data_IF_788719405861
#
_entry.id   IF_788719405861
#
_cell.length_a   1.000
_cell.length_b   1.000
_cell.length_c   1.000
_cell.angle_alpha   90.00
_cell.angle_beta   90.00
_cell.angle_gamma   90.00
#
_symmetry.space_group_name_H-M   'P 1'
#
loop_
_entity.id
_entity.type
_entity.pdbx_description
1 polymer ?
#
# COMPACT_ATOMS: atom_id res chain seq x y z
N UNK A 1 -15.35 -7.85 13.74
CA UNK A 1 -15.19 -6.44 13.64
C UNK A 1 -13.56 -6.42 13.47
N UNK A 2 -12.99 -6.02 12.52
CA UNK A 2 -11.60 -5.46 12.29
C UNK A 2 -11.29 -3.97 12.89
N UNK A 3 -10.16 -3.70 12.77
CA UNK A 3 -9.24 -2.89 13.73
C UNK A 3 -8.15 -2.33 12.36
N UNK A 4 -7.72 -0.78 12.40
CA UNK A 4 -6.94 -0.25 12.04
C UNK A 4 -6.65 0.78 12.73
N UNK A 5 -5.18 0.77 12.73
CA UNK A 5 -4.33 2.05 12.99
C UNK A 5 -3.93 3.13 12.02
N UNK A 6 -4.43 4.56 11.63
CA UNK A 6 -3.68 5.49 10.87
C UNK A 6 -2.69 6.14 11.20
N UNK A 7 -1.21 6.60 11.06
CA UNK A 7 -0.14 7.20 11.85
C UNK A 7 -0.24 8.89 10.87
N UNK A 8 0.39 9.68 11.24
CA UNK A 8 0.30 11.09 10.72
C UNK A 8 1.77 11.72 11.28
N UNK A 9 2.40 12.27 10.72
CA UNK A 9 3.13 13.10 11.33
C UNK A 9 2.82 14.39 11.43
N UNK A 10 2.45 15.04 12.30
CA UNK A 10 2.27 16.30 12.51
C UNK A 10 3.22 17.20 12.67
N UNK A 11 4.43 17.47 11.96
CA UNK A 11 5.18 18.40 12.86
C UNK A 11 5.10 18.50 10.80
N UNK A 12 4.37 20.15 10.93
CA UNK A 12 4.79 20.14 9.16
C UNK A 12 6.23 20.52 8.34
N UNK A 13 7.06 20.67 9.13
CA UNK A 13 8.69 20.64 8.85
C UNK A 13 9.18 19.44 8.34
N UNK A 14 8.58 18.30 8.60
CA UNK A 14 8.68 17.06 8.22
C UNK A 14 7.61 16.46 7.38
N UNK A 15 6.31 16.72 7.17
CA UNK A 15 5.51 16.04 6.26
C UNK A 15 4.28 17.21 6.10
N UNK A 16 4.16 17.41 4.97
CA UNK A 16 3.42 18.37 4.06
C UNK A 16 1.72 18.17 3.86
N UNK A 17 1.71 16.52 4.17
CA UNK A 17 0.32 16.41 3.71
C UNK A 17 -0.59 15.54 5.15
N UNK A 18 0.47 15.02 6.08
CA UNK A 18 -0.13 14.13 7.18
C UNK A 18 -0.70 15.21 8.22
N UNK A 19 -0.18 16.10 8.93
CA UNK A 19 -0.81 17.57 9.69
C UNK A 19 -2.11 17.43 9.23
N UNK A 20 -2.71 17.73 7.67
CA UNK A 20 -3.66 18.92 7.19
C UNK A 20 -4.62 17.34 6.91
N UNK A 21 -4.43 16.36 6.55
CA UNK A 21 -5.04 14.71 6.58
C UNK A 21 -5.88 14.74 7.81
N UNK A 22 -4.87 14.24 9.33
CA UNK A 22 -5.00 14.52 10.41
C UNK A 22 -6.13 15.14 10.71
N UNK A 23 -6.40 16.62 10.23
CA UNK A 23 -7.07 17.47 10.86
C UNK A 23 -8.47 17.46 10.26
N UNK A 24 -8.22 16.85 8.93
CA UNK A 24 -9.33 16.23 7.77
C UNK A 24 -10.20 15.23 8.16
N UNK A 25 -9.64 13.88 8.98
CA UNK A 25 -9.92 12.91 9.57
C UNK A 25 -10.69 13.09 10.72
N UNK A 26 -10.03 13.91 11.71
CA UNK A 26 -11.40 14.47 13.04
C UNK A 26 -11.75 15.22 12.38
N UNK A 27 -12.26 16.02 11.51
CA UNK A 27 -13.64 16.94 11.25
C UNK A 27 -14.52 15.78 10.70
N UNK A 28 -14.00 14.64 9.81
CA UNK A 28 -15.23 13.77 8.84
C UNK A 28 -15.77 12.47 10.34
N UNK A 29 -14.81 12.35 10.53
CA UNK A 29 -14.96 11.37 11.83
C UNK A 29 -15.55 11.44 13.28
N UNK A 30 -14.95 12.45 13.47
CA UNK A 30 -15.12 13.35 15.38
C UNK A 30 -14.86 12.33 15.91
N UNK A 31 -13.52 11.38 15.88
CA UNK A 31 -13.08 10.57 16.75
C UNK A 31 -12.68 10.99 18.21
N UNK A 32 -13.41 9.79 19.09
CA UNK A 32 -13.16 9.66 20.66
C UNK A 32 -12.06 9.42 21.23
N UNK A 33 -10.99 10.45 22.21
CA UNK A 33 -10.25 10.38 22.87
C UNK A 33 -10.41 8.70 22.97
N UNK A 34 -9.88 7.78 23.57
CA UNK A 34 -9.64 6.38 24.07
C UNK A 34 -8.50 6.30 25.20
N UNK A 35 -8.08 7.28 26.07
CA UNK A 35 -7.52 7.76 27.47
C UNK A 35 -6.27 6.92 27.01
N UNK A 36 -5.78 6.38 26.04
CA UNK A 36 -4.30 5.77 25.44
C UNK A 36 -3.67 6.89 24.99
N UNK A 37 -1.91 6.56 24.78
CA UNK A 37 -1.27 7.56 24.41
C UNK A 37 0.08 6.97 23.61
N UNK A 38 0.26 7.25 22.45
CA UNK A 38 1.33 6.54 21.30
C UNK A 38 2.06 7.58 21.05
N UNK A 39 3.34 7.97 21.32
CA UNK A 39 4.87 8.61 20.87
C UNK A 39 4.21 9.72 21.81
N UNK A 40 4.05 10.13 22.97
CA UNK A 40 3.27 11.35 23.71
C UNK A 40 1.53 11.81 23.16
N UNK A 41 0.50 11.37 22.34
CA UNK A 41 -0.16 11.97 22.06
C UNK A 41 -1.28 11.51 21.87
N UNK A 42 -2.01 11.45 22.03
CA UNK A 42 -3.82 11.08 22.44
C UNK A 42 -3.63 9.76 21.25
N UNK A 43 -4.47 8.87 21.62
CA UNK A 43 -4.67 7.89 20.35
C UNK A 43 -6.10 7.78 20.45
N UNK A 44 -6.86 8.50 19.03
CA UNK A 44 -8.39 8.91 18.79
C UNK A 44 -9.13 7.73 17.90
N UNK A 45 -10.02 7.23 18.32
CA UNK A 45 -10.90 6.42 17.77
C UNK A 45 -12.50 6.72 17.37
N UNK A 46 -12.55 5.95 16.02
CA UNK A 46 -13.79 6.27 15.17
C UNK A 46 -14.14 4.32 14.97
N UNK A 47 -15.57 4.18 15.31
CA UNK A 47 -16.36 2.96 15.31
C UNK A 47 -17.23 3.26 13.96
N UNK A 48 -17.03 2.54 13.10
CA UNK A 48 -18.27 2.64 11.99
C UNK A 48 -19.62 1.94 12.24
N UNK A 49 -20.09 2.19 11.62
CA UNK A 49 -21.45 1.31 11.39
C UNK A 49 -22.04 -0.49 11.42
N UNK A 50 -20.71 -0.99 10.90
CA UNK A 50 -20.17 -2.47 10.94
C UNK A 50 -19.27 -2.92 12.16
N UNK A 51 -18.78 -2.16 12.97
CA UNK A 51 -18.24 -2.09 14.50
C UNK A 51 -16.57 -2.17 14.15
N UNK A 52 -16.33 -1.92 12.52
CA UNK A 52 -15.17 -1.94 12.96
C UNK A 52 -14.17 -1.02 13.92
N UNK A 53 -13.09 -0.56 14.30
CA UNK A 53 -12.59 0.21 14.95
C UNK A 53 -11.41 0.87 14.01
N UNK A 54 -11.08 1.82 13.76
CA UNK A 54 -9.94 2.92 13.16
C UNK A 54 -9.53 3.85 14.14
N UNK A 55 -8.42 3.31 14.43
CA UNK A 55 -7.41 4.13 15.68
C UNK A 55 -7.09 5.72 14.40
N UNK A 56 -6.65 6.96 15.11
CA UNK A 56 -5.99 7.57 14.55
C UNK A 56 -5.04 8.18 15.44
N UNK A 57 -3.86 8.38 14.70
CA UNK A 57 -2.81 8.85 15.89
C UNK A 57 -1.54 9.97 15.37
N UNK A 58 -1.46 10.88 15.57
CA UNK A 58 -0.23 11.55 15.75
C UNK A 58 1.20 11.21 16.00
N UNK A 59 1.97 11.83 15.01
CA UNK A 59 3.73 11.12 16.20
C UNK A 59 4.56 12.28 15.22
N UNK A 60 5.15 12.03 15.96
CA UNK A 60 6.35 13.41 16.16
C UNK A 60 7.46 13.39 14.87
N UNK A 61 7.50 12.29 13.99
CA UNK A 61 8.06 11.95 12.78
C UNK A 61 7.52 10.71 11.80
N UNK A 62 7.39 10.85 10.85
CA UNK A 62 6.73 9.70 9.63
C UNK A 62 7.73 8.48 10.49
N UNK A 63 6.99 7.28 10.36
CA UNK A 63 6.74 6.37 11.07
C UNK A 63 8.18 5.55 10.34
N UNK A 64 8.18 5.62 8.98
CA UNK A 64 9.41 5.23 8.00
C UNK A 64 10.74 5.52 8.44
N UNK A 65 10.93 6.82 8.66
CA UNK A 65 11.65 7.74 9.47
C UNK A 65 12.69 7.27 10.54
N UNK A 66 11.90 6.53 11.55
CA UNK A 66 12.52 6.52 12.58
C UNK A 66 12.30 5.00 13.03
N UNK A 67 11.91 3.88 12.49
CA UNK A 67 11.29 2.68 12.45
C UNK A 67 12.34 1.82 13.98
N UNK A 68 13.28 1.77 14.53
CA UNK A 68 14.09 1.70 15.76
C UNK A 68 13.33 2.30 16.78
N UNK A 69 12.71 3.21 16.83
CA UNK A 69 11.68 3.99 18.02
C UNK A 69 10.18 3.12 18.20
N UNK A 70 9.48 3.18 16.40
CA UNK A 70 8.12 3.03 16.08
C UNK A 70 7.53 1.76 16.14
N UNK A 71 8.89 0.87 15.72
CA UNK A 71 8.38 -0.57 15.71
C UNK A 71 8.08 -0.84 17.43
N UNK A 72 8.94 -1.15 18.02
CA UNK A 72 8.47 -1.37 19.28
C UNK A 72 7.40 -0.99 19.74
N UNK A 73 6.71 0.21 20.16
CA UNK A 73 5.51 1.17 20.27
C UNK A 73 4.55 0.27 19.79
N UNK A 74 4.64 0.33 18.26
CA UNK A 74 3.72 -0.17 17.36
C UNK A 74 3.45 -1.52 17.88
N UNK A 75 4.29 -2.61 18.16
CA UNK A 75 3.93 -4.19 18.10
C UNK A 75 3.43 -3.73 19.67
N UNK A 76 3.69 -2.89 20.41
CA UNK A 76 2.95 -3.04 22.10
C UNK A 76 1.76 -2.40 22.22
N UNK A 77 1.36 -1.37 21.56
CA UNK A 77 -0.13 -0.57 21.48
C UNK A 77 -0.60 -1.26 20.48
N UNK A 78 -0.36 -1.87 18.97
CA UNK A 78 -1.82 -1.56 18.06
C UNK A 78 -1.36 -3.11 17.61
N UNK A 79 -0.94 -4.54 18.36
CA UNK A 79 -0.74 -6.02 17.75
C UNK A 79 -1.72 -6.33 17.84
N UNK A 80 -3.01 -5.91 18.63
CA UNK A 80 -4.05 -6.39 18.00
C UNK A 80 -4.73 -5.93 15.86
N UNK A 81 -4.03 -4.95 16.08
CA UNK A 81 -4.45 -4.24 14.69
C UNK A 81 -4.71 -5.19 13.24
N UNK A 82 -5.65 -5.62 12.42
CA UNK A 82 -5.51 -6.10 11.46
C UNK A 82 -4.42 -5.16 9.86
N UNK A 83 -4.45 -4.01 10.26
CA UNK A 83 -4.41 -3.17 9.50
C UNK A 83 -3.58 -1.86 10.05
N UNK A 84 -2.68 -1.46 9.24
CA UNK A 84 -1.75 -0.28 9.52
C UNK A 84 -1.85 0.85 8.01
N UNK A 85 -2.21 2.05 8.26
CA UNK A 85 -1.67 2.83 7.37
C UNK A 85 -0.43 4.13 7.83
N UNK A 86 -0.12 4.68 7.05
CA UNK A 86 0.96 5.63 7.37
C UNK A 86 0.44 6.96 6.00
N UNK A 87 -0.50 7.83 6.42
CA UNK A 87 -0.38 8.77 5.67
C UNK A 87 0.93 10.45 5.44
N UNK A 88 1.26 10.03 4.18
CA UNK A 88 2.05 11.20 4.05
C UNK A 88 2.24 11.76 3.02
N UNK A 89 3.61 12.69 2.45
CA UNK A 89 3.35 12.95 0.60
C UNK A 89 4.40 11.96 -0.23
N UNK A 90 4.53 12.52 -0.98
CA UNK A 90 5.25 11.81 -2.04
C UNK A 90 5.96 12.75 -3.12
N UNK A 91 7.38 12.46 -3.26
CA UNK A 91 8.19 13.34 -4.07
C UNK A 91 9.37 12.10 -4.82
N UNK A 92 9.26 12.72 -6.46
CA UNK A 92 10.60 12.37 -7.05
C UNK A 92 11.08 12.97 -8.13
N UNK A 93 11.76 12.77 -8.55
CA UNK A 93 12.87 13.61 -10.13
C UNK A 93 11.90 13.31 -10.94
N UNK A 94 11.19 12.06 -11.58
CA UNK A 94 10.49 11.92 -12.65
C UNK A 94 9.07 11.27 -11.94
N UNK A 95 8.84 11.66 -10.76
CA UNK A 95 7.52 11.58 -10.00
C UNK A 95 6.55 12.10 -11.14
N UNK A 96 4.93 11.62 -11.50
CA UNK A 96 4.02 12.18 -11.84
C UNK A 96 3.40 13.36 -10.67
N UNK A 97 2.58 14.27 -11.14
CA UNK A 97 2.49 14.60 -10.15
C UNK A 97 0.85 14.94 -9.98
N UNK A 98 -0.02 15.33 -9.20
CA UNK A 98 -1.50 14.83 -8.72
C UNK A 98 -1.74 13.44 -9.04
N UNK A 99 -1.26 12.89 -7.82
CA UNK A 99 -1.38 11.03 -7.64
C UNK A 99 -1.60 11.38 -6.13
N UNK A 100 -2.18 9.94 -6.07
CA UNK A 100 -2.87 9.65 -4.87
C UNK A 100 -2.31 7.98 -4.81
N UNK A 101 -1.94 7.85 -3.86
CA UNK A 101 -0.85 6.40 -3.52
C UNK A 101 -1.56 5.55 -2.45
N UNK A 102 -1.51 4.46 -3.13
CA UNK A 102 -1.22 3.15 -2.14
C UNK A 102 0.30 2.20 -2.12
N UNK A 103 0.99 2.33 -0.99
CA UNK A 103 2.22 1.66 -1.40
C UNK A 103 2.29 0.95 -0.43
N UNK A 104 2.78 -0.16 -1.07
CA UNK A 104 3.18 -1.33 -0.08
C UNK A 104 4.67 -1.35 0.39
N UNK A 105 4.72 -1.56 1.43
CA UNK A 105 6.67 -1.80 2.58
C UNK A 105 7.49 -2.49 1.97
N UNK A 106 8.95 -2.50 1.35
CA UNK A 106 9.79 -3.40 1.21
C UNK A 106 10.95 -3.18 1.21
N UNK A 107 12.20 -3.54 1.48
CA UNK A 107 13.46 -3.22 0.83
C UNK A 107 13.91 -5.05 -0.26
N UNK A 108 13.54 -4.32 -1.68
CA UNK A 108 13.60 -4.88 -2.52
C UNK A 108 15.40 -5.44 -2.70
N UNK A 109 16.06 -4.49 -2.43
CA UNK A 109 17.45 -5.22 -2.14
C UNK A 109 18.02 -6.10 -0.99
N UNK A 110 17.21 -6.17 -0.16
CA UNK A 110 17.39 -7.40 0.70
C UNK A 110 16.65 -8.95 0.61
N UNK A 111 15.45 -8.60 -0.49
CA UNK A 111 14.19 -8.84 -0.20
C UNK A 111 13.91 -9.65 1.18
N UNK A 112 13.53 -8.58 1.70
CA UNK A 112 12.72 -8.34 2.89
C UNK A 112 11.38 -7.22 2.28
N UNK A 113 10.19 -8.39 3.04
CA UNK A 113 9.09 -7.37 2.31
C UNK A 113 8.09 -7.41 3.47
N UNK A 114 6.99 -6.22 3.85
CA UNK A 114 6.08 -6.00 4.96
C UNK A 114 4.77 -7.15 4.87
N UNK A 115 4.41 -6.93 5.67
CA UNK A 115 3.17 -7.70 5.47
C UNK A 115 2.34 -7.45 4.68
N UNK A 116 1.74 -8.24 3.71
CA UNK A 116 0.45 -7.54 3.03
C UNK A 116 -0.70 -7.89 3.14
N UNK A 117 -2.24 -7.59 2.86
CA UNK A 117 -3.33 -8.27 2.43
C UNK A 117 -3.71 -7.23 1.44
N UNK A 118 -3.80 -8.28 0.23
CA UNK A 118 -4.32 -7.43 -0.83
C UNK A 118 -6.07 -7.29 -1.27
N UNK A 119 -6.76 -7.79 -0.13
CA UNK A 119 -8.47 -7.28 0.00
C UNK A 119 -7.93 -5.67 0.44
N UNK A 120 -7.32 -5.63 1.45
CA UNK A 120 -7.09 -3.97 2.12
C UNK A 120 -6.62 -2.77 0.94
N UNK A 121 -5.08 -3.33 0.05
CA UNK A 121 -5.07 -2.47 -0.57
C UNK A 121 -6.23 -2.28 -1.90
N UNK A 122 -6.45 -3.57 -1.99
CA UNK A 122 -8.16 -3.26 -3.38
C UNK A 122 -9.10 -2.31 -2.50
N UNK A 123 -9.53 -2.48 -1.30
CA UNK A 123 -10.91 -1.53 -0.73
C UNK A 123 -10.17 -0.22 -0.58
N UNK A 124 -8.92 0.27 -0.37
CA UNK A 124 -8.44 1.61 -0.02
C UNK A 124 -8.53 2.24 -2.02
N UNK A 125 -7.88 1.44 -2.96
CA UNK A 125 -7.43 1.84 -4.46
C UNK A 125 -9.17 2.05 -4.72
N UNK A 126 -10.15 1.53 -4.74
CA UNK A 126 -11.53 1.70 -4.92
C UNK A 126 -12.44 2.66 -4.44
N UNK A 127 -11.55 2.74 -2.60
CA UNK A 127 -12.21 4.09 -2.15
C UNK A 127 -11.71 5.60 -2.37
N UNK A 128 -10.60 5.57 -2.44
CA UNK A 128 -9.32 6.71 -3.09
C UNK A 128 -10.25 7.08 -4.68
N UNK A 129 -10.25 5.96 -5.14
CA UNK A 129 -10.82 6.30 -7.04
C UNK A 129 -12.38 6.88 -6.51
N UNK A 130 -12.95 6.61 -5.88
CA UNK A 130 -14.55 6.54 -5.48
C UNK A 130 -14.72 8.09 -5.50
N UNK A 131 -14.03 8.28 -4.44
CA UNK A 131 -13.60 9.59 -3.86
C UNK A 131 -13.06 11.21 -4.63
N UNK A 132 -12.47 10.52 -5.53
CA UNK A 132 -11.63 10.88 -6.38
C UNK A 132 -12.54 11.74 -7.62
N UNK A 133 -13.85 10.69 -8.02
CA UNK A 133 -14.32 11.02 -8.99
C UNK A 133 -15.38 11.71 -8.46
N UNK A 134 -16.13 11.32 -7.09
CA UNK A 134 -17.06 12.19 -6.48
C UNK A 134 -16.85 13.92 -6.30
N UNK A 135 -15.40 14.01 -5.79
CA UNK A 135 -14.90 15.36 -5.70
C UNK A 135 -14.49 15.79 -7.19
N UNK A 136 -14.40 15.31 -8.25
CA UNK A 136 -14.39 15.96 -9.41
C UNK A 136 -12.46 15.99 -9.59
N UNK A 137 -11.95 15.39 -9.12
CA UNK A 137 -10.39 15.72 -9.09
C UNK A 137 -10.02 14.88 -10.25
N UNK A 138 -10.71 15.28 -11.57
CA UNK A 138 -10.15 14.42 -13.24
C UNK A 138 -8.55 14.71 -12.98
N UNK A 139 -8.36 15.58 -12.86
CA UNK A 139 -6.62 15.80 -12.88
C UNK A 139 -5.94 15.04 -12.12
N UNK A 140 -6.30 14.35 -11.36
CA UNK A 140 -5.66 13.10 -10.04
C UNK A 140 -5.99 12.31 -10.77
N UNK A 141 -4.56 11.36 -10.11
CA UNK A 141 -4.50 9.55 -10.97
C UNK A 141 -4.37 8.61 -9.78
N UNK A 142 -5.44 8.17 -9.31
CA UNK A 142 -4.94 6.50 -8.15
C UNK A 142 -3.86 5.95 -8.75
N UNK A 143 -2.49 5.45 -8.28
CA UNK A 143 -1.94 4.76 -7.82
C UNK A 143 -1.55 3.75 -7.16
N UNK A 144 -1.38 2.40 -7.65
CA UNK A 144 -0.24 1.39 -6.60
C UNK A 144 1.09 1.39 -6.82
N UNK A 145 1.90 2.08 -6.57
CA UNK A 145 3.19 2.51 -6.50
C UNK A 145 4.05 0.89 -6.22
N UNK A 146 5.22 1.09 -6.85
CA UNK A 146 6.08 0.16 -6.64
C UNK A 146 6.63 0.13 -4.78
N UNK A 147 6.52 -1.34 -4.48
CA UNK A 147 7.12 -1.91 -3.20
C UNK A 147 8.62 -1.39 -3.23
N UNK A 148 8.51 -0.14 -1.59
CA UNK A 148 9.90 -0.04 -1.42
C UNK A 148 9.41 0.70 -0.07
N UNK A 149 10.54 1.31 0.40
CA UNK A 149 10.59 1.78 1.90
C UNK A 149 11.42 2.91 1.87
N UNK A 150 10.90 4.25 2.78
CA UNK A 150 12.31 5.41 3.09
C UNK A 150 12.98 4.93 4.07
N UNK A 151 12.94 4.42 4.82
CA UNK A 151 13.84 4.12 6.61
C UNK A 151 15.07 3.77 6.26
N UNK A 152 15.17 3.62 4.73
CA UNK A 152 16.91 3.11 4.81
C UNK A 152 17.51 4.55 5.00
N UNK A 153 16.87 5.57 3.88
CA UNK A 153 17.65 6.68 3.57
C UNK A 153 17.90 7.13 5.46
N UNK A 154 17.66 6.98 6.22
CA UNK A 154 17.16 7.23 7.49
C UNK A 154 18.19 6.71 8.79
N UNK A 155 19.04 5.52 7.57
CA UNK A 155 19.73 4.89 8.94
C UNK A 155 18.74 3.08 9.53
N UNK A 156 17.40 3.18 8.62
CA UNK A 156 16.68 2.00 8.98
C UNK A 156 17.15 1.02 8.77
N UNK A 157 17.19 -0.35 9.29
CA UNK A 157 17.10 -1.71 8.66
C UNK A 157 16.34 -2.78 8.53
N UNK A 158 16.44 -3.21 7.19
CA UNK A 158 15.24 -3.49 6.49
C UNK A 158 14.36 -4.86 7.30
N UNK A 159 15.38 -5.91 8.16
CA UNK A 159 14.73 -6.46 9.10
C UNK A 159 13.71 -5.73 10.28
N UNK A 160 13.58 -4.64 9.88
CA UNK A 160 12.65 -4.00 10.75
C UNK A 160 11.15 -3.56 10.34
N UNK A 161 11.28 -3.77 9.07
CA UNK A 161 9.74 -4.16 7.96
C UNK A 161 9.32 -5.47 8.36
N UNK A 162 10.04 -6.62 8.71
CA UNK A 162 9.05 -7.65 8.85
C UNK A 162 8.97 -7.64 10.61
N UNK A 163 9.47 -6.72 11.37
CA UNK A 163 9.21 -6.78 12.70
C UNK A 163 7.37 -6.14 13.37
N UNK A 164 7.41 -5.48 12.30
CA UNK A 164 6.12 -5.10 12.13
C UNK A 164 4.94 -6.14 12.47
N UNK A 165 3.90 -6.46 12.64
CA UNK A 165 3.43 -7.76 13.08
C UNK A 165 1.99 -8.05 11.93
N UNK A 166 1.45 -6.57 11.74
CA UNK A 166 0.42 -6.44 11.14
C UNK A 166 0.64 -5.42 9.42
N UNK A 167 0.16 -5.90 8.27
CA UNK A 167 0.09 -5.43 6.78
C UNK A 167 0.51 -3.57 7.33
N UNK A 168 1.67 -2.91 7.06
CA UNK A 168 2.02 -1.59 6.74
C UNK A 168 1.91 -0.86 5.52
N UNK A 169 0.95 0.28 4.95
CA UNK A 169 1.36 0.60 3.37
C UNK A 169 1.35 2.61 3.97
N UNK A 170 2.11 3.15 3.36
CA UNK A 170 2.48 4.13 2.52
C UNK A 170 0.93 4.68 1.98
N UNK A 171 0.55 5.91 2.21
CA UNK A 171 -0.85 6.36 1.59
C UNK A 171 -0.47 7.70 1.28
N UNK A 172 -0.36 8.38 0.26
CA UNK A 172 0.48 9.48 0.08
C UNK A 172 -0.35 10.31 -1.25
N UNK A 173 0.11 11.96 -1.26
CA UNK A 173 -0.43 12.79 -1.81
C UNK A 173 0.89 13.55 -2.84
N UNK A 174 0.83 13.10 -3.95
CA UNK A 174 2.44 14.01 -5.28
C UNK A 174 1.83 14.36 -6.06
N UNK A 175 2.27 15.03 -6.66
CA UNK A 175 4.00 15.30 -6.31
C UNK A 175 4.85 16.34 -6.13
N UNK A 176 3.83 17.68 -6.07
CA UNK A 176 4.22 19.08 -5.13
C UNK A 176 3.58 19.47 -4.82
N UNK A 177 4.10 20.66 -4.24
CA UNK A 177 3.84 21.56 -2.99
C UNK A 177 1.89 21.80 -3.30
N UNK A 178 1.78 22.17 -4.67
CA UNK A 178 0.45 22.39 -4.93
C UNK A 178 -0.49 21.24 -4.85
N UNK A 179 0.09 20.07 -5.34
CA UNK A 179 -0.73 18.50 -4.67
C UNK A 179 -0.77 18.38 -3.43
N UNK A 180 0.38 18.39 -2.41
CA UNK A 180 0.42 18.77 -1.02
C UNK A 180 -0.58 19.21 -0.38
N UNK A 181 -0.80 20.00 -0.73
CA UNK A 181 -1.54 21.48 -0.21
C UNK A 181 -3.17 21.02 -1.17
N UNK A 182 -3.40 20.62 -1.71
CA UNK A 182 -4.82 20.54 -2.36
C UNK A 182 -5.60 19.75 -0.87
N UNK A 183 -6.81 20.54 -1.02
CA UNK A 183 -7.53 20.27 0.47
C UNK A 183 -8.46 19.35 -0.57
N UNK A 184 -8.62 19.34 -1.68
CA UNK A 184 -9.68 18.15 -2.19
C UNK A 184 -8.95 16.54 -2.07
N UNK A 185 -7.72 16.66 -2.60
CA UNK A 185 -6.60 15.72 -2.35
C UNK A 185 -6.77 14.83 -1.23
N UNK A 186 -6.44 15.93 -0.17
CA UNK A 186 -6.45 15.73 1.03
C UNK A 186 -7.57 14.83 1.64
N UNK A 187 -8.75 15.71 1.05
CA UNK A 187 -10.11 14.93 1.59
C UNK A 187 -10.32 13.47 0.84
N UNK A 188 -9.68 13.46 -0.12
CA UNK A 188 -10.40 11.93 -0.68
C UNK A 188 -9.50 11.11 0.04
N UNK A 189 -8.08 11.20 0.44
CA UNK A 189 -7.51 10.05 1.45
C UNK A 189 -7.98 9.99 2.31
N UNK A 190 -8.29 11.09 3.80
CA UNK A 190 -8.85 11.06 4.51
C UNK A 190 -10.26 10.32 4.31
N UNK A 191 -10.99 10.46 3.27
CA UNK A 191 -12.75 9.68 3.36
C UNK A 191 -12.10 8.25 3.38
N UNK A 192 -11.42 7.85 2.51
CA UNK A 192 -10.96 6.94 1.77
C UNK A 192 -10.28 5.39 3.13
N UNK A 193 -9.54 6.43 3.79
CA UNK A 193 -9.29 5.67 4.99
C UNK A 193 -10.27 4.63 5.89
N UNK A 194 -11.52 5.25 6.49
CA UNK A 194 -12.46 3.95 7.22
C UNK A 194 -13.45 2.81 6.09
N UNK A 195 -12.62 2.86 4.78
CA UNK A 195 -13.42 1.97 4.03
C UNK A 195 -12.32 0.84 3.17
N UNK A 196 -11.25 0.64 4.26
CA UNK A 196 -10.18 -0.40 4.34
C UNK A 196 -10.84 -2.08 4.82
N UNK A 197 -12.17 -1.75 5.48
CA UNK A 197 -12.79 -3.40 5.75
C UNK A 197 -13.78 -3.37 5.28
N UNK A 198 -14.19 -2.21 4.00
CA UNK A 198 -15.22 -2.92 3.53
C UNK A 198 -15.90 -4.20 2.77
N UNK A 199 -16.59 -4.58 3.22
CA UNK A 199 -17.05 -6.08 3.00
C UNK A 199 -18.15 -5.93 1.60
N UNK A 200 -16.95 -6.61 0.58
CA UNK A 200 -17.56 -6.54 -1.08
C UNK A 200 -18.03 -8.53 -0.95
N UNK A 201 -19.13 -8.40 -1.58
CA UNK A 201 -19.32 -10.02 -2.18
C UNK A 201 -18.78 -10.54 -3.09
N UNK A 202 -17.43 -10.10 -3.53
CA UNK A 202 -16.84 -10.54 -4.84
C UNK A 202 -16.06 -11.77 -4.30
N UNK A 203 -15.36 -12.73 -5.48
CA UNK A 203 -14.70 -13.55 -5.32
C UNK A 203 -13.29 -12.98 -5.55
N UNK A 204 -12.55 -13.06 -4.58
CA UNK A 204 -11.20 -11.75 -5.03
C UNK A 204 -9.88 -13.00 -5.17
N UNK A 205 -9.57 -12.84 -6.17
CA UNK A 205 -8.23 -13.44 -6.38
C UNK A 205 -6.67 -12.15 -6.00
N UNK A 206 -5.76 -12.58 -5.06
CA UNK A 206 -4.42 -11.93 -4.86
C UNK A 206 -3.66 -12.17 -6.50
N UNK A 207 -2.68 -10.94 -6.90
CA UNK A 207 -2.18 -11.01 -7.69
C UNK A 207 -0.81 -10.37 -7.49
N UNK A 208 0.35 -11.02 -7.51
CA UNK A 208 1.54 -10.75 -7.56
C UNK A 208 1.33 -9.90 -8.85
N UNK A 209 2.47 -8.13 -8.64
CA UNK A 209 2.78 -7.55 -9.90
C UNK A 209 4.45 -7.19 -10.17
N UNK A 210 4.49 -7.77 -11.06
CA UNK A 210 6.10 -7.83 -11.45
C UNK A 210 6.68 -6.98 -12.76
N UNK A 211 7.83 -6.11 -12.64
CA UNK A 211 7.81 -4.91 -13.84
C UNK A 211 6.77 -3.66 -13.85
N UNK A 212 7.26 -3.02 -14.49
CA UNK A 212 6.89 -1.57 -15.35
C UNK A 212 7.99 -0.86 -14.75
N UNK A 213 7.05 0.55 -14.82
CA UNK A 213 7.66 1.77 -14.01
C UNK A 213 7.26 1.75 -12.72
N UNK A 214 7.72 2.92 -12.26
CA UNK A 214 7.95 2.86 -10.24
C UNK A 214 6.31 2.83 -10.13
N UNK A 215 5.69 3.98 -11.32
CA UNK A 215 3.80 4.33 -11.18
C UNK A 215 4.05 4.02 -12.57
N UNK A 216 3.24 2.62 -11.96
CA UNK A 216 2.78 2.05 -13.61
C UNK A 216 1.01 1.84 -13.50
N UNK A 217 0.42 2.46 -14.31
CA UNK A 217 -1.07 2.90 -14.26
C UNK A 217 -1.44 1.45 -14.51
N UNK A 218 -1.16 0.33 -15.22
CA UNK A 218 -2.20 -1.11 -15.38
C UNK A 218 -2.16 -1.47 -14.08
N UNK A 219 -1.77 -1.47 -13.08
CA UNK A 219 -1.93 -1.71 -12.00
C UNK A 219 -3.07 -1.38 -11.51
N UNK A 220 -3.30 -0.18 -10.77
CA UNK A 220 -3.96 0.62 -10.26
C UNK A 220 -5.35 0.27 -11.01
N UNK A 221 -5.27 0.74 -12.64
CA UNK A 221 -6.48 0.10 -13.28
C UNK A 221 -6.98 -0.66 -13.25
N UNK A 222 -6.52 -2.31 -12.98
CA UNK A 222 -6.67 -3.71 -13.08
C UNK A 222 -8.03 -3.78 -12.22
N UNK A 223 -7.82 -2.44 -10.68
CA UNK A 223 -8.52 -2.75 -9.98
C UNK A 223 -9.87 -1.91 -9.76
N UNK A 224 -10.00 -0.69 -10.26
CA UNK A 224 -10.78 0.20 -10.17
C UNK A 224 -11.61 0.00 -11.73
N UNK A 225 -11.03 -0.84 -12.66
CA UNK A 225 -11.99 -1.03 -13.67
C UNK A 225 -12.20 -2.52 -13.38
N UNK A 226 -12.56 -2.52 -12.44
CA UNK A 226 -12.85 -4.47 -12.36
C UNK A 226 -14.35 -4.61 -12.21
N UNK A 227 -15.37 -5.42 -12.58
CA UNK A 227 -16.79 -5.43 -12.17
C UNK A 227 -16.82 -6.29 -11.60
N UNK A 228 -18.74 -6.23 -11.31
CA UNK A 228 -18.89 -7.36 -10.08
C UNK A 228 -19.52 -8.34 -10.27
N UNK A 229 -18.59 -9.05 -9.23
CA UNK A 229 -18.57 -10.90 -9.37
C UNK A 229 -17.21 -11.16 -8.69
N UNK A 230 -16.42 -11.15 -9.32
CA UNK A 230 -14.96 -11.80 -10.03
C UNK A 230 -14.48 -10.35 -9.86
N UNK A 231 -12.82 -10.46 -8.83
CA UNK A 231 -12.60 -8.97 -8.82
C UNK A 231 -10.60 -9.42 -8.57
N UNK A 232 -9.85 -8.42 -8.53
CA UNK A 232 -8.42 -8.59 -8.77
C UNK A 232 -8.60 -7.89 -7.72
N UNK A 233 -7.19 -8.20 -6.30
CA UNK A 233 -6.49 -7.50 -5.49
C UNK A 233 -5.53 -7.74 -5.60
N UNK A 234 -4.63 -6.69 -5.76
CA UNK A 234 -3.17 -6.51 -5.68
C UNK A 234 -2.49 -6.50 -4.60
N UNK A 235 -1.09 -7.29 -4.78
CA UNK A 235 0.06 -7.33 -3.50
C UNK A 235 0.81 -5.71 -3.71
N UNK A 236 2.13 -7.41 -3.23
CA UNK A 236 3.29 -5.68 -3.91
C UNK A 236 3.52 -6.11 -5.32
N UNK A 237 4.31 -4.68 -6.04
CA UNK A 237 4.59 -4.30 -7.22
C UNK A 237 6.13 -4.42 -7.25
N UNK A 238 6.87 -5.12 -8.32
CA UNK A 238 8.18 -4.76 -8.26
C UNK A 238 8.75 -4.20 -9.37
N UNK A 239 8.75 -2.92 -9.79
CA UNK A 239 9.44 -2.49 -10.68
C UNK A 239 10.96 -2.97 -11.27
N UNK A 240 10.84 -2.51 -12.81
CA UNK A 240 12.11 -3.29 -13.29
C UNK A 240 13.35 -2.64 -13.16
N UNK A 241 13.16 -1.17 -12.84
CA UNK A 241 14.54 -1.15 -12.20
C UNK A 241 15.48 -1.74 -11.13
N UNK A 242 13.70 -1.82 -9.77
CA UNK A 242 14.86 -2.46 -9.24
C UNK A 242 15.19 -4.13 -8.89
N UNK A 243 14.33 -4.85 -9.68
CA UNK A 243 14.51 -6.18 -10.11
C UNK A 243 16.00 -6.23 -10.71
N UNK A 244 16.29 -5.38 -11.62
CA UNK A 244 17.70 -5.35 -12.06
C UNK A 244 18.66 -4.43 -11.94
N UNK A 245 18.70 -3.74 -10.83
CA UNK A 245 19.71 -3.07 -9.29
C UNK A 245 19.72 -3.92 -8.52
N UNK A 246 18.63 -4.86 -8.04
CA UNK A 246 19.48 -5.83 -7.10
C UNK A 246 19.46 -7.58 -7.02
N UNK A 247 19.44 -7.91 -9.03
CA UNK A 247 19.73 -9.02 -9.23
C UNK A 247 18.59 -10.00 -9.42
N UNK A 248 17.37 -9.92 -9.41
CA UNK A 248 16.54 -11.00 -9.44
C UNK A 248 16.44 -11.69 -10.27
N UNK A 249 17.49 -11.51 -11.30
CA UNK A 249 17.93 -12.62 -12.31
C UNK A 249 18.56 -14.00 -11.59
N UNK A 250 18.79 -13.87 -10.64
CA UNK A 250 20.02 -14.96 -10.03
C UNK A 250 19.32 -16.02 -8.97
N UNK A 251 20.02 -16.69 -8.51
CA UNK A 251 19.32 -17.40 -7.58
C UNK A 251 18.86 -16.79 -6.25
N UNK A 252 20.26 -16.21 -6.01
CA UNK A 252 19.74 -15.10 -4.65
C UNK A 252 18.56 -14.32 -4.97
N UNK A 253 18.16 -14.08 -6.03
CA UNK A 253 16.82 -12.74 -6.18
C UNK A 253 16.19 -13.43 -6.45
N UNK A 254 16.09 -14.97 -6.79
CA UNK A 254 14.88 -16.06 -6.83
C UNK A 254 13.87 -15.81 -5.22
N UNK A 255 15.50 -16.69 -4.53
CA UNK A 255 14.94 -16.08 -3.15
C UNK A 255 14.25 -15.01 -2.70
N UNK A 256 14.64 -13.59 -2.88
CA UNK A 256 13.82 -12.40 -2.64
C UNK A 256 12.86 -12.62 -3.33
N UNK A 257 12.21 -12.80 -4.08
CA UNK A 257 11.01 -13.57 -4.68
C UNK A 257 10.01 -14.10 -4.33
N UNK A 258 10.59 -15.32 -3.42
CA UNK A 258 9.88 -16.33 -2.96
C UNK A 258 9.67 -15.61 -1.49
N UNK A 259 10.47 -14.83 -0.55
CA UNK A 259 9.63 -13.84 0.33
C UNK A 259 8.81 -13.05 0.13
N UNK A 260 9.28 -12.74 -0.83
CA UNK A 260 7.62 -11.32 -1.71
C UNK A 260 6.50 -12.23 -1.83
N UNK A 261 6.86 -13.07 -2.13
CA UNK A 261 5.36 -14.25 -2.51
C UNK A 261 4.91 -14.88 -1.34
N UNK A 262 5.61 -14.90 -0.10
CA UNK A 262 5.29 -15.18 1.12
C UNK A 262 4.91 -14.14 2.32
N UNK A 263 5.03 -13.15 2.40
CA UNK A 263 4.33 -11.65 2.65
C UNK A 263 3.05 -11.74 2.75
N UNK A 264 2.88 -11.92 1.39
CA UNK A 264 1.38 -11.83 1.10
C UNK A 264 0.08 -12.77 1.76
N UNK A 265 -0.85 -12.02 3.22
CA UNK A 265 -1.56 -12.73 3.29
C UNK A 265 -2.85 -12.93 2.58
N UNK A 266 -2.81 -14.63 3.26
CA UNK A 266 -3.98 -15.91 2.21
C UNK A 266 -3.47 -16.18 0.66
N UNK A 267 -1.55 -15.92 0.51
CA UNK A 267 -1.20 -16.32 -0.65
C UNK A 267 -1.47 -15.82 -2.11
N UNK A 268 -0.43 -15.74 -2.68
CA UNK A 268 -1.02 -15.64 -4.31
C UNK A 268 -1.67 -16.50 -5.37
N UNK A 269 -2.21 -15.78 -5.75
CA UNK A 269 -3.06 -16.68 -6.81
C UNK A 269 -2.66 -16.69 -8.58
N UNK A 270 -1.92 -15.49 -9.02
CA UNK A 270 -1.18 -15.60 -10.00
C UNK A 270 -0.21 -14.52 -9.75
N UNK A 271 0.67 -14.26 -10.85
CA UNK A 271 1.86 -13.70 -11.23
C UNK A 271 1.42 -13.14 -12.51
N UNK A 272 1.02 -11.51 -12.16
CA UNK A 272 0.77 -10.81 -13.27
C UNK A 272 2.52 -10.00 -13.68
N UNK A 273 2.77 -10.08 -15.09
CA UNK A 273 4.01 -9.79 -15.09
C UNK A 273 4.88 -8.14 -16.32
N UNK A 274 4.84 -7.60 -16.44
CA UNK A 274 5.34 -6.20 -17.18
C UNK A 274 5.86 -7.00 -18.52
N UNK A 275 4.80 -6.95 -19.88
CA UNK A 275 6.07 -7.20 -21.45
C UNK A 275 7.36 -7.12 -21.55
N UNK A 276 7.82 -5.74 -21.22
CA UNK A 276 9.02 -5.57 -21.42
C UNK A 276 10.26 -6.15 -20.31
N UNK A 277 9.76 -6.92 -19.37
CA UNK A 277 10.57 -7.37 -19.07
C UNK A 277 11.60 -8.46 -19.30
N UNK A 278 12.70 -8.65 -19.12
CA UNK A 278 13.46 -9.92 -19.95
C UNK A 278 13.30 -11.11 -19.54
N UNK A 279 14.23 -12.02 -20.20
CA UNK A 279 13.77 -13.55 -20.37
C UNK A 279 13.93 -14.09 -18.88
N UNK A 280 15.01 -14.10 -18.54
CA UNK A 280 15.41 -14.60 -17.18
C UNK A 280 14.61 -14.26 -15.91
N UNK A 281 14.08 -13.26 -15.58
CA UNK A 281 13.65 -12.65 -14.39
C UNK A 281 11.81 -13.24 -15.03
N UNK A 282 11.44 -13.86 -16.45
CA UNK A 282 10.36 -14.04 -16.63
C UNK A 282 10.19 -15.40 -16.18
N UNK A 283 11.57 -16.05 -16.49
CA UNK A 283 11.83 -17.84 -16.28
C UNK A 283 11.44 -17.84 -14.67
N UNK A 284 12.37 -16.75 -13.70
CA UNK A 284 12.11 -17.00 -12.47
C UNK A 284 10.66 -16.84 -12.46
N UNK A 285 9.87 -15.73 -12.79
CA UNK A 285 8.43 -15.83 -12.74
C UNK A 285 7.64 -17.54 -12.93
N UNK A 286 7.79 -17.80 -13.94
CA UNK A 286 7.36 -19.20 -13.96
C UNK A 286 7.54 -20.38 -13.48
N UNK A 287 8.58 -20.22 -13.19
CA UNK A 287 9.24 -21.28 -12.13
C UNK A 287 8.38 -20.89 -10.36
N UNK A 288 8.52 -19.93 -9.96
CA UNK A 288 7.33 -19.37 -9.27
C UNK A 288 6.01 -19.83 -8.93
N UNK A 289 5.65 -19.73 -10.43
CA UNK A 289 4.14 -20.22 -10.40
C UNK A 289 4.21 -21.59 -10.77
N UNK A 290 5.02 -22.39 -11.39
CA UNK A 290 4.78 -24.10 -11.17
C UNK A 290 4.78 -24.29 -10.09
N UNK A 291 6.24 -23.71 -8.98
CA UNK A 291 6.24 -24.23 -7.73
C UNK A 291 5.35 -24.06 -6.82
N UNK A 292 4.45 -23.06 -7.29
CA UNK A 292 2.97 -22.93 -6.37
C UNK A 292 1.76 -23.29 -6.92
N UNK A 293 1.50 -23.77 -7.93
CA UNK A 293 0.66 -24.54 -9.00
C UNK A 293 -0.03 -23.72 -9.39
N UNK A 294 -0.02 -21.85 -9.65
CA UNK A 294 -0.66 -20.64 -10.16
C UNK A 294 0.00 -20.47 -11.58
N UNK A 295 -0.82 -19.53 -12.00
CA UNK A 295 -0.71 -18.96 -13.29
C UNK A 295 0.20 -18.02 -13.44
N UNK A 296 0.74 -17.98 -14.41
CA UNK A 296 1.92 -16.43 -14.63
C UNK A 296 1.27 -15.98 -16.22
N UNK A 297 1.24 -14.71 -16.25
CA UNK A 297 0.89 -13.80 -17.52
C UNK A 297 0.90 -12.63 -17.43
N UNK A 298 0.76 -11.97 -19.00
CA UNK A 298 1.05 -10.52 -19.04
C UNK A 298 0.30 -9.57 -18.19
N UNK A 299 0.60 -8.82 -18.34
CA UNK A 299 0.13 -7.55 -17.45
C UNK A 299 -1.27 -7.18 -18.10
N UNK A 300 -1.07 -7.46 -19.71
CA UNK A 300 -2.68 -6.70 -20.42
C UNK A 300 -3.94 -7.29 -20.44
N UNK A 301 -3.32 -8.99 -19.69
CA UNK A 301 -4.68 -9.55 -19.49
C UNK A 301 -5.65 -9.08 -18.55
N UNK A 302 -4.72 -8.63 -17.79
CA UNK A 302 -5.83 -7.98 -16.95
C UNK A 302 -6.70 -7.25 -16.80
N UNK A 303 -6.66 -6.50 -18.16
CA UNK A 303 -7.94 -5.50 -18.40
C UNK A 303 -8.99 -6.28 -18.83
N UNK A 304 -9.50 -7.68 -18.93
CA UNK A 304 -10.25 -8.71 -19.00
C UNK A 304 -9.85 -9.63 -17.69
N UNK A 305 -10.22 -9.16 -16.77
CA UNK A 305 -10.07 -10.43 -15.48
C UNK A 305 -11.14 -11.48 -15.77
N UNK A 306 -12.01 -11.61 -15.99
CA UNK A 306 -12.90 -12.45 -16.67
C UNK A 306 -12.36 -13.51 -17.19
N UNK A 307 -11.57 -13.00 -18.23
CA UNK A 307 -10.44 -14.19 -19.18
C UNK A 307 -9.24 -14.66 -18.77
N UNK A 308 -9.35 -14.68 -17.36
CA UNK A 308 -7.96 -14.98 -16.56
C UNK A 308 -8.54 -16.51 -15.86
N UNK A 309 -7.43 -17.36 -16.06
CA UNK A 309 -7.43 -18.87 -15.58
C UNK A 309 -7.31 -18.95 -13.97
N UNK A 310 -8.26 -18.26 -13.50
CA UNK A 310 -8.29 -17.82 -12.14
C UNK A 310 -9.66 -18.21 -11.26
N UNK A 311 -10.52 -18.85 -11.61
CA UNK A 311 -11.92 -18.70 -11.49
C UNK A 311 -12.05 -20.19 -11.34
#
# INVERSE_FOLDING_TARGET
MSKAVFFFCTDPEQDHVAPHMFETVRRLYTPLDTGLTFDGHPVLKYENNCGDEFLFVSTGKVISHDYPHYVPLINSAFSDCDFAGIGNWHEGMNAPDNILIVQTTGDMEEGIFGNVDPKHIRNLLLAIEQERIASGLANFTTYLEGTHWSGKLHGGKAIQIRDIRMPVVDLEIGSTEDSWHNPDAISVMAKALCHVFDQRKEDIRSILCVGGVHMEPTWANAVVTSNDGKSLALSHVLPNHWLVAHGYDTEAGYEKLVNCAESIIGGVHAIAFHDKLKADYKNHLRRLGQERGIPVFKHKRLRNPESLDLW
#
